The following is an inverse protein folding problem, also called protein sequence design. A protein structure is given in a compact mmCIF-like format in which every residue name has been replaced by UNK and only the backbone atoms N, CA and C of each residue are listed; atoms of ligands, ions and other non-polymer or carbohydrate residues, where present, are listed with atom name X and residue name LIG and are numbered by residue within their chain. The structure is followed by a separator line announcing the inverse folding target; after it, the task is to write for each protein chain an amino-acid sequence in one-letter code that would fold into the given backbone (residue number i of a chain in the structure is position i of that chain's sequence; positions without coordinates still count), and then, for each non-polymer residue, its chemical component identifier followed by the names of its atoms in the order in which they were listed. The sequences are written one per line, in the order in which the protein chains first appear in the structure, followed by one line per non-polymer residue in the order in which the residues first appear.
data_IF_549932284271
#
_entry.id   IF_549932284271
#
_cell.length_a   1.000
_cell.length_b   1.000
_cell.length_c   1.000
_cell.angle_alpha   90.00
_cell.angle_beta   90.00
_cell.angle_gamma   90.00
#
_symmetry.space_group_name_H-M   'P 1'
#
loop_
_entity.id
_entity.type
_entity.pdbx_description
1 polymer ?
#
# COMPACT_ATOMS: atom_id res chain seq x y z
N UNK A 1 -19.44 -15.44 -18.65
CA UNK A 1 -18.25 -16.03 -18.04
C UNK A 1 -18.35 -15.31 -16.74
N UNK A 2 -18.62 -15.91 -15.67
CA UNK A 2 -18.50 -15.42 -14.15
C UNK A 2 -16.98 -15.12 -13.83
N UNK A 3 -16.74 -14.31 -13.45
CA UNK A 3 -15.89 -13.68 -12.70
C UNK A 3 -15.17 -14.68 -12.05
N UNK A 4 -13.41 -14.57 -11.86
CA UNK A 4 -12.95 -16.05 -11.57
C UNK A 4 -11.30 -15.33 -10.62
N UNK A 5 -11.50 -14.20 -10.64
CA UNK A 5 -10.46 -13.22 -10.13
C UNK A 5 -10.79 -12.56 -8.75
N UNK A 6 -9.93 -12.23 -8.00
CA UNK A 6 -10.16 -11.59 -7.02
C UNK A 6 -10.02 -10.30 -7.46
N UNK A 7 -10.88 -9.01 -6.50
CA UNK A 7 -10.33 -7.89 -6.90
C UNK A 7 -9.45 -6.89 -5.91
N UNK A 8 -9.01 -7.42 -4.89
CA UNK A 8 -8.43 -6.66 -3.93
C UNK A 8 -7.95 -8.11 -3.06
N UNK A 9 -6.74 -8.01 -3.16
CA UNK A 9 -5.69 -8.66 -2.29
C UNK A 9 -4.68 -7.51 -1.31
N UNK A 10 -4.93 -7.99 -0.27
CA UNK A 10 -4.07 -7.11 0.65
C UNK A 10 -2.92 -8.26 1.42
N UNK A 11 -1.44 -7.63 1.30
CA UNK A 11 -0.55 -8.18 1.51
C UNK A 11 0.29 -7.54 2.65
N UNK A 12 0.11 -8.33 3.95
CA UNK A 12 0.48 -7.94 5.27
C UNK A 12 1.10 -8.69 6.00
N UNK A 13 2.68 -7.94 6.34
CA UNK A 13 3.42 -8.83 7.08
C UNK A 13 4.48 -7.74 7.73
N UNK A 14 5.48 -7.93 8.44
CA UNK A 14 6.51 -7.27 9.25
C UNK A 14 7.23 -6.82 7.64
N UNK A 15 8.28 -5.74 8.05
CA UNK A 15 9.36 -5.55 7.06
C UNK A 15 10.39 -6.36 7.06
N UNK A 16 10.99 -7.03 6.00
CA UNK A 16 11.38 -8.04 5.52
C UNK A 16 10.75 -9.06 5.64
N UNK A 17 9.40 -9.25 5.80
CA UNK A 17 8.91 -10.65 6.05
C UNK A 17 8.42 -11.86 4.91
N UNK A 18 9.21 -10.98 3.55
CA UNK A 18 8.93 -11.55 2.21
C UNK A 18 7.87 -10.95 1.70
N UNK A 19 7.00 -10.11 1.38
CA UNK A 19 5.73 -9.60 1.08
C UNK A 19 6.48 -8.96 -0.57
N UNK A 20 7.18 -8.94 -1.08
CA UNK A 20 7.81 -8.00 -2.52
C UNK A 20 8.26 -9.07 -3.19
N UNK A 21 8.85 -10.73 -2.72
CA UNK A 21 9.41 -11.43 -3.00
C UNK A 21 8.20 -12.54 -3.25
N UNK A 22 6.80 -12.61 -2.67
CA UNK A 22 5.49 -13.16 -3.53
C UNK A 22 5.58 -12.19 -4.71
N UNK A 23 5.17 -11.02 -4.22
CA UNK A 23 4.96 -10.36 -5.56
C UNK A 23 5.59 -10.05 -6.79
N UNK A 24 7.71 -10.26 -6.86
CA UNK A 24 7.55 -10.30 -7.89
C UNK A 24 7.61 -11.91 -8.48
N UNK A 25 7.34 -13.14 -7.60
CA UNK A 25 7.06 -14.22 -8.31
C UNK A 25 5.39 -14.23 -8.52
N UNK A 26 4.77 -13.13 -8.63
CA UNK A 26 3.21 -13.08 -8.85
C UNK A 26 3.27 -12.43 -10.43
N UNK A 27 4.39 -11.51 -10.77
CA UNK A 27 5.04 -10.47 -11.61
C UNK A 27 5.57 -11.37 -12.71
N UNK A 28 6.03 -12.44 -12.41
CA UNK A 28 7.29 -13.50 -13.10
C UNK A 28 6.12 -14.69 -14.00
N UNK A 29 5.00 -14.69 -12.80
CA UNK A 29 4.39 -15.92 -13.45
C UNK A 29 3.45 -15.26 -14.66
N UNK A 30 3.22 -16.41 -15.78
CA UNK A 30 2.36 -15.84 -16.69
C UNK A 30 0.60 -15.67 -16.47
N UNK A 31 0.32 -15.22 -17.06
CA UNK A 31 -1.31 -13.88 -16.66
C UNK A 31 -1.85 -15.78 -16.71
N UNK A 32 -2.29 -16.22 -17.77
CA UNK A 32 -2.93 -17.76 -17.54
C UNK A 32 -2.50 -18.74 -16.33
N UNK A 33 -1.35 -19.11 -16.21
CA UNK A 33 -1.25 -19.47 -15.10
C UNK A 33 -1.63 -19.27 -13.35
N UNK A 34 -0.99 -17.50 -13.40
CA UNK A 34 -1.44 -16.88 -12.72
C UNK A 34 -3.45 -16.94 -12.07
N UNK A 35 -3.64 -16.38 -13.21
CA UNK A 35 -5.58 -16.16 -13.36
C UNK A 35 -6.10 -17.83 -12.78
N UNK A 36 -5.39 -18.47 -13.21
CA UNK A 36 -6.07 -20.68 -12.72
C UNK A 36 -5.69 -20.92 -11.28
N UNK A 37 -4.13 -20.72 -11.20
CA UNK A 37 -3.85 -21.17 -9.67
C UNK A 37 -4.16 -20.29 -8.70
N UNK A 38 -3.95 -18.96 -9.05
CA UNK A 38 -3.96 -17.88 -7.75
C UNK A 38 -5.15 -16.67 -7.75
N UNK A 39 -6.49 -17.38 -8.70
CA UNK A 39 -6.99 -16.35 -9.11
C UNK A 39 -6.72 -15.12 -9.32
N UNK A 40 -5.31 -14.48 -9.64
CA UNK A 40 -4.77 -12.96 -10.11
C UNK A 40 -5.17 -12.52 -11.28
N UNK A 41 -5.88 -11.61 -11.70
CA UNK A 41 -5.67 -10.99 -12.99
C UNK A 41 -4.68 -10.69 -13.48
N UNK A 42 -4.54 -9.41 -14.61
CA UNK A 42 -3.69 -8.43 -14.42
C UNK A 42 -3.72 -7.69 -13.15
N UNK A 43 -2.23 -7.09 -12.78
CA UNK A 43 -2.28 -6.86 -11.15
C UNK A 43 -1.52 -5.19 -11.21
N UNK A 44 -1.75 -4.64 -10.49
CA UNK A 44 -1.39 -3.42 -10.16
C UNK A 44 -0.95 -3.44 -8.58
N UNK A 45 0.20 -3.07 -8.28
CA UNK A 45 0.30 -2.71 -6.63
C UNK A 45 -0.15 -1.27 -6.21
N UNK A 46 -0.74 -1.17 -5.01
CA UNK A 46 -0.66 0.29 -4.30
C UNK A 46 0.15 -0.38 -2.72
N UNK A 47 1.51 0.40 -2.60
CA UNK A 47 2.31 -0.05 -1.97
C UNK A 47 2.53 1.15 -0.57
N UNK A 48 2.84 1.11 0.32
CA UNK A 48 3.02 2.35 1.07
C UNK A 48 4.51 2.70 0.85
N UNK A 49 5.41 1.86 0.84
CA UNK A 49 6.69 2.77 0.80
C UNK A 49 7.03 4.21 0.09
N UNK A 50 6.71 3.88 -1.28
CA UNK A 50 6.74 4.96 -1.69
C UNK A 50 5.90 6.30 -1.19
N UNK A 51 4.86 6.24 -0.39
CA UNK A 51 4.00 7.20 -0.14
C UNK A 51 4.75 7.48 1.35
N UNK A 52 5.32 6.74 1.52
CA UNK A 52 5.65 7.28 2.87
C UNK A 52 7.22 7.68 2.52
N UNK A 53 7.79 6.95 1.82
CA UNK A 53 9.12 8.44 1.36
C UNK A 53 8.92 9.51 0.78
N UNK A 54 8.09 10.02 0.70
CA UNK A 54 7.70 10.99 0.04
C UNK A 54 7.84 11.72 1.10
N UNK A 55 7.22 11.34 2.14
CA UNK A 55 6.93 12.24 3.64
C UNK A 55 7.92 12.39 4.35
N UNK A 56 9.09 11.49 4.00
CA UNK A 56 10.44 11.97 4.41
C UNK A 56 11.29 12.81 3.86
N UNK A 57 11.67 12.76 2.51
CA UNK A 57 11.56 14.02 1.32
C UNK A 57 11.33 15.23 1.85
N UNK A 58 9.62 15.17 1.69
CA UNK A 58 9.22 16.34 2.33
C UNK A 58 9.62 17.27 3.63
N UNK A 59 9.90 16.05 4.69
CA UNK A 59 10.45 16.61 5.90
C UNK A 59 12.16 17.27 5.93
N UNK A 60 12.42 16.20 5.17
CA UNK A 60 13.97 16.86 5.13
C UNK A 60 14.26 17.81 4.53
N UNK A 61 13.63 18.05 3.13
CA UNK A 61 13.26 19.03 2.43
C UNK A 61 13.00 20.93 3.77
N UNK A 62 12.10 20.47 4.02
CA UNK A 62 11.43 21.58 5.16
C UNK A 62 12.45 21.69 5.78
N UNK A 63 13.04 20.81 6.87
CA UNK A 63 14.13 21.23 7.90
C UNK A 63 15.65 21.70 7.69
N UNK A 64 15.94 21.15 6.52
CA UNK A 64 17.29 21.09 5.69
C UNK A 64 17.38 22.42 5.11
N UNK A 65 16.32 22.73 3.99
CA UNK A 65 16.78 23.82 2.71
C UNK A 65 15.77 24.70 3.34
N UNK A 66 14.39 24.75 3.36
CA UNK A 66 13.36 25.66 3.92
C UNK A 66 13.77 26.31 5.71
N UNK A 67 14.39 25.63 6.12
CA UNK A 67 14.23 25.95 7.80
C UNK A 67 12.87 26.17 7.99
N UNK A 68 12.52 24.88 8.07
CA UNK A 68 10.90 24.64 8.91
C UNK A 68 10.60 23.93 9.33
N UNK A 69 9.83 23.41 10.29
CA UNK A 69 9.42 22.28 11.59
C UNK A 69 9.36 21.06 10.49
N UNK A 70 9.52 20.22 10.71
CA UNK A 70 8.72 18.78 10.05
C UNK A 70 7.62 18.40 10.46
N UNK A 71 6.46 17.96 9.32
CA UNK A 71 5.13 17.86 9.40
C UNK A 71 5.04 16.49 9.75
N UNK A 72 5.65 15.06 9.38
CA UNK A 72 5.41 14.12 9.44
C UNK A 72 6.32 13.23 10.26
N UNK A 73 7.14 13.43 10.12
CA UNK A 73 8.33 12.56 11.00
C UNK A 73 9.30 13.15 12.17
N UNK A 74 9.87 12.83 12.94
CA UNK A 74 10.94 13.59 13.61
C UNK A 74 12.59 13.14 12.83
N UNK A 75 13.69 13.36 13.32
CA UNK A 75 15.19 13.39 12.47
C UNK A 75 15.26 11.69 12.74
N UNK A 76 14.86 10.73 13.22
CA UNK A 76 14.94 9.27 13.56
C UNK A 76 13.94 8.55 12.51
N UNK A 77 13.24 9.28 11.85
CA UNK A 77 12.03 8.84 11.10
C UNK A 77 10.79 8.24 11.44
N UNK A 78 10.23 8.85 12.79
CA UNK A 78 9.74 8.16 13.31
C UNK A 78 8.02 9.02 13.21
N UNK A 79 6.87 8.93 13.25
CA UNK A 79 5.85 9.74 12.73
C UNK A 79 5.78 10.58 13.96
N UNK A 80 5.43 11.73 13.77
CA UNK A 80 5.38 12.97 14.76
C UNK A 80 4.20 12.68 16.08
N UNK A 81 3.27 12.20 15.16
CA UNK A 81 1.68 11.91 15.38
C UNK A 81 1.22 10.26 15.26
N UNK A 82 0.22 9.75 15.69
CA UNK A 82 -0.47 8.31 15.67
C UNK A 82 -1.17 8.60 14.13
N UNK A 83 -1.62 9.45 14.59
CA UNK A 83 -2.73 9.68 13.30
C UNK A 83 -2.20 9.61 11.99
N UNK A 84 -0.87 9.99 12.20
CA UNK A 84 -0.13 9.97 10.17
C UNK A 84 -0.60 8.76 10.04
N UNK A 85 -0.30 7.63 10.52
CA UNK A 85 -1.01 6.59 10.35
C UNK A 85 -1.78 6.17 9.33
N UNK A 86 -2.75 6.19 10.39
CA UNK A 86 -3.99 6.38 9.52
C UNK A 86 -4.58 7.49 8.85
N UNK A 87 -3.70 8.27 8.83
CA UNK A 87 -3.56 8.99 7.61
C UNK A 87 -3.00 8.25 6.09
N UNK A 88 -1.66 7.84 6.52
CA UNK A 88 -0.93 7.36 5.60
C UNK A 88 -2.02 5.78 4.53
N UNK A 89 -3.15 5.32 5.52
CA UNK A 89 -3.76 4.13 5.02
C UNK A 89 -5.35 4.95 4.00
N UNK A 90 -5.28 5.70 5.12
CA UNK A 90 -6.66 6.57 4.10
C UNK A 90 -6.33 6.87 2.44
N UNK A 91 -5.09 7.61 2.56
CA UNK A 91 -4.28 7.42 0.85
C UNK A 91 -4.42 6.27 0.51
N UNK A 92 -4.00 5.30 0.95
CA UNK A 92 -3.84 3.67 0.28
C UNK A 92 -5.56 3.73 -0.35
N UNK A 93 -6.60 3.84 0.49
CA UNK A 93 -8.08 3.91 -0.15
C UNK A 93 -7.93 4.77 -1.29
N UNK A 94 -7.64 6.25 -0.86
CA UNK A 94 -7.65 6.84 -2.15
C UNK A 94 -6.90 6.57 -3.76
N UNK A 95 -5.45 6.02 -3.11
CA UNK A 95 -5.21 5.47 -4.43
C UNK A 95 -6.07 4.28 -5.16
N UNK A 96 -6.41 3.60 -4.27
CA UNK A 96 -7.24 2.27 -5.36
C UNK A 96 -8.30 2.99 -5.33
N UNK A 97 -9.46 4.11 -5.13
CA UNK A 97 -10.35 4.83 -5.80
C UNK A 97 -9.87 5.33 -7.08
N UNK A 98 -8.99 6.12 -7.16
CA UNK A 98 -8.59 6.48 -8.78
C UNK A 98 -8.16 5.04 -10.00
N UNK A 99 -8.22 3.90 -9.19
CA UNK A 99 -7.91 3.18 -10.38
C UNK A 99 -9.19 2.39 -10.45
N UNK A 100 -10.33 3.04 -9.48
CA UNK A 100 -11.94 2.69 -9.85
C UNK A 100 -12.69 3.29 -11.25
N UNK A 101 -11.86 5.09 -10.98
CA UNK A 101 -12.21 5.47 -12.19
C UNK A 101 -12.52 4.65 -13.72
N UNK A 102 -11.48 3.98 -14.03
CA UNK A 102 -11.27 3.27 -15.05
C UNK A 102 -13.11 2.27 -15.24
N UNK A 103 -13.98 2.60 -15.85
CA UNK A 103 -14.90 1.76 -15.64
C UNK A 103 -14.90 -0.10 -16.37
N UNK A 104 -14.84 -0.72 -15.82
CA UNK A 104 -14.68 -2.26 -15.67
C UNK A 104 -13.38 -2.24 -15.37
N UNK A 105 -12.30 -1.85 -14.53
CA UNK A 105 -11.17 -2.20 -13.97
C UNK A 105 -11.15 -3.66 -13.17
N UNK A 106 -11.74 -3.51 -12.58
CA UNK A 106 -11.99 -5.38 -12.38
C UNK A 106 -12.59 -6.51 -12.87
N UNK A 107 -12.83 -6.48 -14.33
CA UNK A 107 -12.76 -7.31 -15.62
C UNK A 107 -11.38 -8.32 -15.43
N UNK A 108 -10.56 -6.93 -15.78
CA UNK A 108 -9.54 -7.81 -15.65
C UNK A 108 -8.07 -7.56 -14.61
N UNK A 109 -8.11 -6.62 -13.81
CA UNK A 109 -6.93 -6.26 -12.62
C UNK A 109 -7.91 -6.82 -10.94
N UNK A 110 -6.73 -7.75 -10.96
CA UNK A 110 -6.10 -7.52 -9.46
C UNK A 110 -5.83 -6.17 -8.82
N UNK A 111 -6.24 -5.47 -7.79
CA UNK A 111 -5.09 -4.61 -6.97
C UNK A 111 -4.69 -5.74 -6.17
N UNK A 112 -3.72 -5.32 -5.42
CA UNK A 112 -2.08 -5.92 -4.35
C UNK A 112 -2.15 -4.68 -3.91
N UNK A 113 -2.59 -4.83 -2.32
CA UNK A 113 -2.29 -3.51 -1.72
C UNK A 113 -1.19 -4.90 -0.77
N UNK A 114 -0.30 -3.58 -0.61
CA UNK A 114 1.37 -3.58 0.39
C UNK A 114 1.41 -2.66 1.06
N UNK A 115 0.97 -3.11 2.52
CA UNK A 115 1.40 -2.26 3.46
C UNK A 115 1.77 -3.36 4.92
N UNK A 116 2.91 -2.23 5.48
CA UNK A 116 3.89 -2.94 6.46
C UNK A 116 3.90 -2.51 7.95
N UNK A 117 3.53 -2.82 9.35
CA UNK A 117 3.59 -2.12 10.13
C UNK A 117 3.72 -2.65 11.14
N UNK A 118 4.80 -2.26 12.39
CA UNK A 118 4.97 -2.98 13.74
C UNK A 118 3.84 -2.44 14.57
N UNK A 119 3.96 -3.04 16.01
CA UNK A 119 2.94 -3.09 16.75
C UNK A 119 2.64 -1.86 17.75
N UNK A 120 3.88 -0.73 17.44
CA UNK A 120 3.77 0.07 18.24
C UNK A 120 2.56 1.67 17.95
N UNK A 121 2.05 1.12 16.74
CA UNK A 121 0.54 1.97 16.30
C UNK A 121 -0.48 1.11 16.57
N UNK A 122 -0.81 0.10 17.34
CA UNK A 122 -1.75 -0.64 17.35
C UNK A 122 -1.98 -2.00 15.87
N UNK A 123 -1.02 -1.69 15.39
CA UNK A 123 -1.06 -2.87 14.13
C UNK A 123 -2.02 -2.74 13.14
N UNK A 124 -1.73 -4.00 12.53
CA UNK A 124 -2.88 -4.30 11.86
C UNK A 124 -4.50 -3.62 12.33
N UNK A 125 -4.83 -4.08 13.64
CA UNK A 125 -6.00 -3.79 14.28
C UNK A 125 -6.45 -2.39 14.11
N UNK A 126 -5.68 -1.15 14.50
CA UNK A 126 -5.60 -0.12 14.37
C UNK A 126 -5.92 0.30 12.92
N UNK A 127 -4.72 -0.22 11.63
CA UNK A 127 -4.75 0.17 9.96
C UNK A 127 -6.21 -0.19 9.50
N UNK A 128 -6.88 -1.33 9.81
CA UNK A 128 -8.22 -2.05 9.04
C UNK A 128 -8.93 -0.96 9.08
N UNK A 129 -9.77 -0.48 9.91
CA UNK A 129 -10.70 0.71 10.08
C UNK A 129 -10.71 1.79 9.03
N UNK A 130 -9.18 2.01 8.53
CA UNK A 130 -8.98 3.14 7.65
C UNK A 130 -8.86 2.97 6.01
N UNK A 131 -9.07 1.50 5.89
CA UNK A 131 -9.46 0.83 5.09
C UNK A 131 -10.86 1.14 4.33
N UNK A 132 -11.31 2.11 3.07
CA UNK A 132 -12.59 2.03 2.57
C UNK A 132 -13.18 0.42 1.95
N UNK A 133 -14.30 0.71 2.36
CA UNK A 133 -15.42 -0.38 1.24
C UNK A 133 -14.72 -1.14 0.14
#
# INVERSE_FOLDING_TARGET
MSKNNFDVIILIGRPAAGKSEVIDYLKKTPLEERSKRFHIGKFEEIDDFPMLWTWFEEDAILEKIMQKPRLHTDKDGYFLYEYLWHLLIERISMEYSKRLRDADYHQTHTTIIEFSRGKEHGGYRAAFPHLSD
#
